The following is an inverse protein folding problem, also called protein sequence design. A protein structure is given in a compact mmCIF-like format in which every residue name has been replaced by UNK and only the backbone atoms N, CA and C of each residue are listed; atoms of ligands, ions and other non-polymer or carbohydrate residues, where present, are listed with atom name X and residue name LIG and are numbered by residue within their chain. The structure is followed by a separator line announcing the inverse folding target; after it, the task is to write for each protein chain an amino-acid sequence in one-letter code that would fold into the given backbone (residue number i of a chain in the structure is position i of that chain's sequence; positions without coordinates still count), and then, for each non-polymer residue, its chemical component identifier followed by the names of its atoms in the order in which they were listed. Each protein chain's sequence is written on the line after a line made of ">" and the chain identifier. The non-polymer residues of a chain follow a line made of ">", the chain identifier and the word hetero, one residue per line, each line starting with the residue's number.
data_IF_132761511120
#
_entry.id   IF_132761511120
#
_cell.length_a   1.000
_cell.length_b   1.000
_cell.length_c   1.000
_cell.angle_alpha   90.00
_cell.angle_beta   90.00
_cell.angle_gamma   90.00
#
_symmetry.space_group_name_H-M   'P 1'
#
loop_
_entity.id
_entity.type
_entity.pdbx_description
1 polymer ?
#
# COMPACT_ATOMS: atom_id res chain seq x y z
N UNK A 1 19.01 -12.47 7.91
CA UNK A 1 18.82 -10.79 7.60
C UNK A 1 17.64 -10.57 7.03
N UNK A 2 17.33 -9.68 7.44
CA UNK A 2 15.41 -9.34 6.40
C UNK A 2 15.93 -9.64 4.72
N UNK A 3 15.35 -10.84 4.54
CA UNK A 3 15.03 -10.76 3.17
C UNK A 3 14.01 -10.21 2.72
N UNK A 4 14.44 -9.12 1.45
CA UNK A 4 13.47 -8.19 0.77
C UNK A 4 12.07 -9.48 0.10
N UNK A 5 10.56 -8.93 0.63
CA UNK A 5 9.44 -9.85 -0.03
C UNK A 5 8.62 -8.71 -0.65
N UNK A 6 8.73 -9.20 -2.11
CA UNK A 6 7.99 -8.29 -3.44
C UNK A 6 6.57 -8.85 -3.70
N UNK A 7 5.55 -7.84 -3.33
CA UNK A 7 4.56 -8.17 -3.73
C UNK A 7 4.11 -7.65 -5.12
N UNK A 8 3.95 -8.15 -6.10
CA UNK A 8 3.47 -7.38 -7.35
C UNK A 8 2.04 -7.52 -7.77
N UNK A 9 1.22 -5.97 -7.73
CA UNK A 9 -0.20 -6.13 -8.00
C UNK A 9 -0.76 -5.94 -9.53
N UNK A 10 -1.10 -7.27 -10.11
CA UNK A 10 -1.25 -7.42 -11.16
C UNK A 10 -2.96 -7.02 -11.80
N UNK A 11 -3.60 -6.93 -12.63
CA UNK A 11 -4.56 -6.27 -13.24
C UNK A 11 -4.82 -7.25 -14.98
N UNK A 12 -5.53 -8.11 -14.95
CA UNK A 12 -5.33 -8.72 -16.49
C UNK A 12 -5.86 -7.96 -17.29
N UNK A 13 -5.88 -6.41 -17.61
CA UNK A 13 -6.31 -5.46 -18.37
C UNK A 13 -5.38 -4.44 -18.69
N UNK A 14 -4.37 -4.75 -17.90
CA UNK A 14 -2.66 -4.16 -17.92
C UNK A 14 -2.04 -4.13 -19.33
N UNK A 15 -1.68 -3.04 -19.65
CA UNK A 15 -1.28 -2.61 -21.28
C UNK A 15 0.13 -3.83 -21.34
N UNK A 16 0.68 -4.26 -22.12
CA UNK A 16 1.81 -5.09 -22.62
C UNK A 16 3.17 -3.87 -22.02
N UNK A 17 3.41 -2.89 -21.77
CA UNK A 17 4.37 -2.21 -21.41
C UNK A 17 4.32 -2.34 -19.76
N UNK A 18 3.04 -2.74 -19.33
CA UNK A 18 3.23 -2.58 -17.76
C UNK A 18 3.78 -4.40 -17.20
N UNK A 19 3.10 -5.05 -18.20
CA UNK A 19 4.09 -6.67 -17.92
C UNK A 19 5.30 -6.16 -18.01
N UNK A 20 6.18 -5.43 -19.29
CA UNK A 20 7.38 -5.43 -19.49
C UNK A 20 8.34 -5.20 -18.59
N UNK A 21 7.45 -3.73 -17.97
CA UNK A 21 8.40 -3.46 -16.42
C UNK A 21 8.08 -4.16 -15.04
N UNK A 22 7.56 -4.97 -15.15
CA UNK A 22 7.42 -6.17 -14.36
C UNK A 22 8.54 -7.15 -14.50
N UNK A 23 8.83 -7.95 -15.48
CA UNK A 23 9.72 -8.43 -16.06
C UNK A 23 11.47 -7.55 -16.19
N UNK A 24 11.67 -6.45 -16.41
CA UNK A 24 12.62 -5.40 -16.06
C UNK A 24 13.14 -5.48 -14.59
N UNK A 25 11.92 -5.15 -13.69
CA UNK A 25 11.96 -5.19 -12.59
C UNK A 25 12.68 -6.46 -11.98
N UNK A 26 11.75 -7.71 -11.94
CA UNK A 26 12.20 -8.92 -11.55
C UNK A 26 13.65 -9.09 -11.67
N UNK A 27 14.33 -8.52 -13.38
CA UNK A 27 15.56 -8.67 -13.67
C UNK A 27 16.36 -7.93 -13.00
N UNK A 28 16.09 -6.85 -12.55
CA UNK A 28 17.00 -5.62 -11.54
C UNK A 28 17.40 -6.16 -10.48
N UNK A 29 16.05 -6.80 -10.06
CA UNK A 29 16.04 -7.54 -8.26
C UNK A 29 16.92 -8.10 -8.18
N UNK A 30 17.05 -9.11 -9.28
CA UNK A 30 18.12 -10.60 -8.98
C UNK A 30 17.41 -11.33 -8.28
N UNK A 31 18.97 -12.02 -7.61
CA UNK A 31 18.47 -12.88 -6.30
C UNK A 31 17.76 -12.49 -4.99
N UNK A 32 17.51 -11.18 -5.01
CA UNK A 32 16.45 -10.89 -4.07
C UNK A 32 15.77 -10.67 -4.22
N UNK A 33 15.12 -11.24 -5.63
CA UNK A 33 13.59 -11.19 -5.85
C UNK A 33 13.06 -12.44 -5.75
N UNK A 34 13.94 -13.68 -5.15
CA UNK A 34 13.54 -14.93 -5.12
C UNK A 34 12.09 -15.16 -4.09
N UNK A 35 12.24 -14.18 -3.15
CA UNK A 35 10.95 -14.32 -2.47
C UNK A 35 9.75 -13.13 -3.20
N UNK A 36 9.20 -13.76 -4.00
CA UNK A 36 7.71 -12.91 -4.25
C UNK A 36 6.29 -13.36 -4.58
N UNK A 37 5.51 -12.67 -4.30
CA UNK A 37 3.78 -12.92 -5.25
C UNK A 37 3.24 -12.28 -5.86
N UNK A 38 2.53 -12.94 -6.49
CA UNK A 38 1.79 -11.87 -7.38
C UNK A 38 0.27 -11.66 -7.03
N UNK A 39 -0.16 -10.43 -7.47
CA UNK A 39 -1.53 -10.50 -6.60
C UNK A 39 -2.80 -10.04 -8.04
N UNK A 40 -3.66 -10.79 -8.08
CA UNK A 40 -4.11 -10.44 -9.26
C UNK A 40 -5.32 -9.36 -9.08
N UNK A 41 -6.04 -8.31 -9.49
CA UNK A 41 -6.94 -8.05 -8.95
C UNK A 41 -8.53 -8.46 -9.47
N UNK A 42 -9.66 -8.48 -8.64
CA UNK A 42 -10.48 -9.17 -8.88
C UNK A 42 -11.90 -8.61 -8.79
N UNK A 43 -12.63 -8.90 -10.13
CA UNK A 43 -13.79 -8.05 -10.16
C UNK A 43 -14.33 -8.06 -11.50
N UNK A 44 -15.41 -7.55 -11.72
CA UNK A 44 -15.89 -7.37 -13.19
C UNK A 44 -15.79 -5.51 -13.76
N UNK A 45 -15.25 -4.88 -13.13
CA UNK A 45 -14.83 -3.12 -13.70
C UNK A 45 -13.38 -3.17 -13.14
N UNK A 46 -12.59 -2.29 -13.60
CA UNK A 46 -11.60 -1.67 -13.22
C UNK A 46 -11.60 -0.97 -11.74
N UNK A 47 -12.33 -0.24 -10.93
CA UNK A 47 -12.50 0.08 -10.19
C UNK A 47 -12.61 -1.09 -8.86
N UNK A 48 -13.28 -2.14 -9.95
CA UNK A 48 -13.84 -3.53 -8.60
C UNK A 48 -12.09 -4.29 -8.18
N UNK A 49 -11.67 -3.61 -9.43
CA UNK A 49 -10.20 -4.56 -9.56
C UNK A 49 -9.20 -4.07 -8.78
N UNK A 50 -8.98 -2.49 -8.79
CA UNK A 50 -8.31 -1.18 -8.27
C UNK A 50 -8.30 -1.85 -6.77
N UNK A 51 -9.72 -1.44 -6.28
CA UNK A 51 -10.84 -1.93 -4.57
C UNK A 51 -10.31 -2.85 -4.02
N UNK A 52 -9.57 -3.69 -4.92
CA UNK A 52 -9.74 -5.34 -4.08
C UNK A 52 -8.17 -5.60 -4.04
N UNK A 53 -7.62 -5.18 -4.91
CA UNK A 53 -5.85 -4.63 -4.85
C UNK A 53 -5.55 -4.15 -3.44
N UNK A 54 -6.28 -3.12 -3.25
CA UNK A 54 -6.13 -2.22 -2.10
C UNK A 54 -6.59 -3.08 -1.04
N UNK A 55 -7.55 -3.12 -1.07
CA UNK A 55 -7.88 -4.38 0.78
C UNK A 55 -7.13 -5.50 0.47
N UNK A 56 -6.83 -6.30 -0.14
CA UNK A 56 -5.48 -6.79 -0.08
C UNK A 56 -4.31 -6.26 0.65
N UNK A 57 -3.83 -5.80 0.15
CA UNK A 57 -2.68 -4.77 0.92
C UNK A 57 -3.03 -4.47 2.16
N UNK A 58 -4.23 -3.77 2.82
CA UNK A 58 -4.97 -3.23 3.91
C UNK A 58 -4.77 -4.73 5.08
N UNK A 59 -5.10 -5.42 4.14
CA UNK A 59 -5.72 -6.93 4.94
C UNK A 59 -4.16 -7.44 5.25
N UNK A 60 -3.27 -7.73 4.45
CA UNK A 60 -1.91 -8.25 4.61
C UNK A 60 -0.78 -7.20 5.43
N UNK A 61 -1.71 -5.86 5.65
CA UNK A 61 -0.64 -4.87 6.56
C UNK A 61 -1.69 -4.98 8.40
N UNK A 62 -2.71 -5.22 8.05
CA UNK A 62 -3.22 -5.27 9.97
C UNK A 62 -2.96 -6.89 10.05
N UNK A 63 -2.92 -7.72 9.07
CA UNK A 63 -2.49 -9.43 9.43
C UNK A 63 -0.71 -9.36 9.95
N UNK A 64 0.12 -8.80 9.28
CA UNK A 64 1.58 -8.57 9.90
C UNK A 64 1.47 -7.94 11.27
N UNK A 65 0.47 -6.77 11.41
CA UNK A 65 0.78 -6.06 12.75
C UNK A 65 0.27 -7.02 14.04
N UNK A 66 -1.22 -7.83 13.29
CA UNK A 66 -1.49 -8.36 14.17
C UNK A 66 0.14 -9.88 14.65
N UNK A 67 0.42 -10.79 13.74
CA UNK A 67 1.46 -11.60 13.72
C UNK A 67 2.81 -11.26 14.79
N UNK A 68 2.93 -9.52 14.52
CA UNK A 68 4.39 -8.72 15.21
C UNK A 68 4.11 -8.34 16.29
N UNK A 69 2.81 -8.30 16.62
CA UNK A 69 2.46 -8.13 18.16
C UNK A 69 2.12 -6.61 18.39
N UNK A 70 2.37 -5.97 16.98
CA UNK A 70 2.49 -4.34 17.39
C UNK A 70 1.24 -3.65 16.73
N UNK A 71 0.59 -2.61 17.67
CA UNK A 71 -0.83 -2.38 17.45
C UNK A 71 -1.35 -1.27 16.09
N UNK A 72 -1.97 -2.00 15.16
CA UNK A 72 -1.98 -1.15 14.03
C UNK A 72 -2.80 0.17 13.91
N UNK A 73 -3.32 0.40 15.12
CA UNK A 73 -4.33 1.39 15.06
C UNK A 73 -3.81 2.58 15.29
N UNK A 74 -2.38 3.07 16.02
CA UNK A 74 -1.76 4.54 16.61
C UNK A 74 -0.59 4.44 15.90
N UNK A 75 -0.65 4.67 14.22
CA UNK A 75 0.65 5.23 14.23
C UNK A 75 1.57 6.81 13.98
N UNK A 76 2.15 6.70 15.47
CA UNK A 76 2.27 7.69 16.00
C UNK A 76 2.32 9.10 15.21
N UNK A 77 3.36 8.51 14.15
CA UNK A 77 3.29 10.22 13.28
C UNK A 77 2.50 10.44 12.69
N UNK A 78 1.46 9.29 12.20
CA UNK A 78 -0.15 10.28 11.59
C UNK A 78 -0.79 10.83 13.00
N UNK A 79 -0.84 10.00 14.10
CA UNK A 79 -1.21 11.53 15.02
C UNK A 79 -0.73 12.61 15.55
N UNK A 80 0.87 12.46 15.28
CA UNK A 80 1.01 14.11 15.96
C UNK A 80 0.94 15.06 14.14
N UNK A 81 0.28 14.63 13.15
CA UNK A 81 0.32 15.32 12.01
C UNK A 81 -1.04 15.96 11.99
N UNK A 82 -1.87 14.58 12.26
CA UNK A 82 -3.31 15.25 12.79
C UNK A 82 -3.75 16.27 13.65
N UNK A 83 -2.50 16.13 14.86
CA UNK A 83 -3.03 17.01 15.88
C UNK A 83 -2.14 18.74 15.00
N UNK A 84 -1.15 18.40 14.69
CA UNK A 84 -0.89 19.66 13.57
C UNK A 84 -1.39 20.37 12.52
N UNK A 85 -2.17 19.45 12.16
CA UNK A 85 -3.52 20.09 11.23
C UNK A 85 -4.08 20.55 11.87
N UNK A 86 -4.93 20.05 12.82
CA UNK A 86 -5.77 20.66 13.32
C UNK A 86 -5.59 22.13 14.49
N UNK A 87 -4.28 22.12 14.68
CA UNK A 87 -4.08 23.49 15.35
C UNK A 87 -3.71 24.99 14.69
N UNK A 88 -3.26 24.00 13.26
CA UNK A 88 -3.35 24.84 12.18
C UNK A 88 -4.31 25.69 11.30
N UNK A 89 -5.26 24.91 11.76
CA UNK A 89 -6.70 25.43 11.02
C UNK A 89 -7.26 25.93 12.30
N UNK A 90 -7.26 25.94 13.15
CA UNK A 90 -7.86 26.41 14.46
C UNK A 90 -7.10 27.71 14.88
N UNK A 91 -5.98 27.91 14.22
CA UNK A 91 -5.33 29.23 14.70
C UNK A 91 -5.22 30.18 13.54
N UNK A 92 -6.83 30.32 12.87
CA UNK A 92 -7.36 31.28 11.86
C UNK A 92 -8.34 32.32 12.70
N UNK A 93 -7.80 33.54 12.93
CA UNK A 93 -9.17 34.22 13.65
C UNK A 93 -9.86 34.94 12.72
N UNK A 94 -10.44 34.62 11.60
CA UNK A 94 -11.14 35.32 10.47
C UNK A 94 -12.54 34.58 10.22
N UNK A 95 -12.76 32.86 11.13
CA UNK A 95 -13.77 32.74 11.28
C UNK A 95 -14.37 32.45 12.11
N UNK A 96 -15.17 33.67 12.31
CA UNK A 96 -16.52 33.67 13.60
C UNK A 96 -17.75 34.74 12.64
N UNK A 97 -19.02 34.21 12.18
CA UNK A 97 -19.67 33.89 11.62
C UNK A 97 -20.12 36.13 11.98
#
# INVERSE_FOLDING_TARGET
>A
GDALYVIQLRDRAEPSEITQRYLVVEELLGERATNRSEVWGEGPSALARVLTSVAYGDLVSVYLAILYQTDPTPVTLLAMLKERLARATESDPTSAP
#
